data_IF_696255649568
#
_entry.id   IF_696255649568
#
_cell.length_a   1.000
_cell.length_b   1.000
_cell.length_c   1.000
_cell.angle_alpha   90.00
_cell.angle_beta   90.00
_cell.angle_gamma   90.00
#
_symmetry.space_group_name_H-M   'P 1'
#
loop_
_entity.id
_entity.type
_entity.pdbx_description
1 polymer ?
#
# COMPACT_ATOMS: atom_id res chain seq x y z
N UNK A 1 -0.43 0.20 -6.40
CA UNK A 1 0.30 1.56 -6.45
C UNK A 1 1.74 0.61 -6.83
N UNK A 2 2.93 1.44 -7.39
CA UNK A 2 3.63 1.52 -8.00
C UNK A 2 4.98 1.70 -6.87
N UNK A 3 6.24 1.33 -6.95
CA UNK A 3 7.41 1.93 -5.87
C UNK A 3 7.79 3.21 -5.63
N UNK A 4 6.92 4.19 -6.97
CA UNK A 4 7.29 5.54 -6.62
C UNK A 4 6.77 6.39 -5.96
N UNK A 5 5.45 5.71 -5.36
CA UNK A 5 4.03 6.20 -4.63
C UNK A 5 4.79 5.52 -3.26
N UNK A 6 4.78 4.44 -2.82
CA UNK A 6 4.58 3.44 -1.85
C UNK A 6 5.85 3.52 -1.01
N UNK A 7 7.14 4.10 -2.03
CA UNK A 7 8.50 3.85 -0.72
C UNK A 7 8.98 5.31 -1.45
N UNK A 8 9.09 5.59 -2.68
CA UNK A 8 10.11 7.25 -2.80
C UNK A 8 9.02 8.71 -2.21
N UNK A 9 8.11 8.43 -2.64
CA UNK A 9 6.65 9.74 -2.51
C UNK A 9 6.80 9.79 -0.87
N UNK A 10 6.29 8.54 -0.23
CA UNK A 10 6.22 8.12 0.96
C UNK A 10 7.19 9.16 2.18
N UNK A 11 8.52 8.26 1.51
CA UNK A 11 9.28 8.77 2.13
C UNK A 11 9.72 10.60 2.04
N UNK A 12 9.53 11.17 1.45
CA UNK A 12 9.54 12.68 1.19
C UNK A 12 8.42 13.30 1.54
N UNK A 13 7.22 12.15 1.89
CA UNK A 13 5.87 13.27 2.57
C UNK A 13 6.15 12.59 4.00
N UNK A 14 6.79 12.17 4.29
CA UNK A 14 7.00 11.54 6.35
C UNK A 14 7.85 12.10 6.72
N UNK A 15 8.95 12.09 5.86
CA UNK A 15 10.36 13.22 6.05
C UNK A 15 10.18 14.92 6.27
N UNK A 16 9.07 15.39 4.88
CA UNK A 16 8.31 16.68 5.26
C UNK A 16 7.24 16.71 6.33
N UNK A 17 6.71 16.11 6.74
CA UNK A 17 5.88 16.04 7.82
C UNK A 17 6.46 15.83 9.21
N UNK A 18 7.94 15.52 9.32
CA UNK A 18 8.57 16.22 10.33
C UNK A 18 8.79 14.84 11.23
N UNK A 19 8.89 13.37 10.71
CA UNK A 19 10.05 12.52 10.94
C UNK A 19 10.96 12.65 10.40
N UNK A 20 11.59 11.49 11.84
CA UNK A 20 13.20 11.73 11.70
C UNK A 20 13.43 10.82 10.17
N UNK A 21 14.73 10.87 9.60
CA UNK A 21 14.94 10.12 8.09
C UNK A 21 14.74 8.53 8.49
N UNK A 22 15.22 8.49 9.74
CA UNK A 22 15.48 7.35 10.03
C UNK A 22 13.81 6.45 10.41
N UNK A 23 13.18 7.36 10.72
CA UNK A 23 11.51 7.28 10.71
C UNK A 23 10.78 6.89 9.53
N UNK A 24 11.22 8.14 9.12
CA UNK A 24 10.67 8.35 7.13
C UNK A 24 11.04 6.92 6.43
N UNK A 25 12.24 6.29 6.69
CA UNK A 25 13.09 5.16 6.31
C UNK A 25 11.94 4.12 6.17
N UNK A 26 11.81 3.94 7.75
CA UNK A 26 10.79 2.30 8.44
C UNK A 26 9.04 2.47 7.73
N UNK A 27 8.81 3.70 7.71
CA UNK A 27 7.64 4.03 7.32
C UNK A 27 7.40 3.90 5.65
N UNK A 28 8.05 4.05 5.02
CA UNK A 28 8.44 4.37 3.55
C UNK A 28 8.61 2.64 3.16
N UNK A 29 9.80 2.25 3.99
CA UNK A 29 9.66 0.51 3.84
C UNK A 29 8.62 -0.40 4.00
N UNK A 30 8.06 -0.11 4.87
CA UNK A 30 6.67 -1.01 5.45
C UNK A 30 5.81 -0.49 4.54
N UNK A 31 5.62 0.87 3.86
CA UNK A 31 4.14 1.14 3.06
C UNK A 31 4.58 0.24 1.80
N UNK A 32 5.71 0.40 1.18
CA UNK A 32 6.09 -0.23 -0.07
C UNK A 32 5.93 -1.99 0.67
N UNK A 33 6.49 -2.25 1.14
CA UNK A 33 6.70 -3.74 1.54
C UNK A 33 5.40 -4.53 1.80
N UNK A 34 4.02 -3.42 2.48
CA UNK A 34 2.87 -4.24 2.43
C UNK A 34 2.71 -4.65 1.14
N UNK A 35 2.80 -4.44 -0.04
CA UNK A 35 2.59 -5.26 -1.79
C UNK A 35 3.31 -6.10 -1.86
N UNK A 36 4.68 -6.27 -1.39
CA UNK A 36 5.97 -7.19 -1.30
C UNK A 36 5.58 -8.38 -0.16
N UNK A 37 4.78 -8.52 0.68
CA UNK A 37 4.66 -9.47 1.30
C UNK A 37 3.19 -10.52 1.26
N UNK A 38 3.96 -11.43 -0.28
CA UNK A 38 3.12 -12.36 -0.28
C UNK A 38 3.07 -13.47 -0.29
N UNK A 39 3.80 -13.65 1.04
CA UNK A 39 3.92 -15.14 1.40
C UNK A 39 3.92 -15.70 2.67
N UNK A 40 3.22 -16.54 3.15
CA UNK A 40 3.03 -16.88 4.46
C UNK A 40 4.37 -18.04 4.63
N UNK A 41 5.07 -17.65 5.89
CA UNK A 41 6.79 -18.02 6.28
C UNK A 41 6.01 -18.56 7.68
N UNK A 42 6.74 -19.83 7.85
CA UNK A 42 6.75 -20.50 9.40
C UNK A 42 8.50 -20.52 9.73
N UNK A 43 8.84 -19.87 10.46
CA UNK A 43 9.84 -19.59 10.77
C UNK A 43 10.04 -20.83 11.88
N UNK A 44 11.50 -21.73 12.38
CA UNK A 44 11.48 -22.49 13.37
C UNK A 44 10.40 -23.60 13.76
N UNK A 45 10.19 -23.72 12.41
CA UNK A 45 8.78 -25.19 12.19
C UNK A 45 9.10 -26.18 13.10
N UNK A 46 10.16 -26.44 13.49
CA UNK A 46 10.39 -27.89 14.28
C UNK A 46 10.59 -27.73 15.86
N UNK A 47 10.66 -25.88 16.10
CA UNK A 47 11.18 -25.86 17.57
C UNK A 47 9.49 -24.74 18.07
N UNK A 48 8.98 -25.73 18.72
CA UNK A 48 7.78 -24.68 19.60
C UNK A 48 8.17 -23.45 20.24
N UNK A 49 9.05 -23.27 20.56
CA UNK A 49 9.16 -22.24 21.58
C UNK A 49 9.53 -21.04 20.59
N UNK A 50 10.47 -21.26 18.98
CA UNK A 50 10.80 -20.37 18.55
C UNK A 50 9.65 -19.92 17.59
N UNK A 51 9.05 -21.11 17.28
CA UNK A 51 8.41 -21.05 15.93
C UNK A 51 7.33 -19.49 15.81
N UNK A 52 7.38 -19.13 14.70
CA UNK A 52 6.34 -17.82 14.69
C UNK A 52 6.14 -17.86 13.18
N UNK A 53 4.60 -17.77 12.59
CA UNK A 53 4.36 -17.58 11.55
C UNK A 53 3.64 -15.93 11.40
N UNK A 54 3.96 -15.69 9.77
CA UNK A 54 3.55 -14.80 9.45
C UNK A 54 1.79 -14.51 9.17
N UNK A 55 1.65 -13.14 8.61
CA UNK A 55 0.66 -13.06 7.88
C UNK A 55 0.86 -11.89 6.69
N UNK A 56 0.51 -12.67 5.46
CA UNK A 56 0.96 -12.19 4.17
C UNK A 56 -0.50 -10.77 3.67
N UNK A 57 0.11 -10.21 3.16
CA UNK A 57 -0.54 -8.86 2.64
C UNK A 57 -1.21 -8.24 1.86
N UNK A 58 -0.34 -9.43 0.45
CA UNK A 58 -1.12 -8.89 -0.78
C UNK A 58 -0.69 -10.68 -1.41
N UNK A 59 -1.13 -10.98 -2.42
CA UNK A 59 -1.44 -12.16 -3.25
C UNK A 59 -1.90 -11.68 -4.22
N UNK A 60 -1.47 -12.39 -5.45
CA UNK A 60 -1.46 -12.50 -6.74
C UNK A 60 -2.18 -13.99 -7.19
N UNK A 61 -2.47 -14.88 -6.47
CA UNK A 61 -3.23 -16.33 -6.73
C UNK A 61 -4.52 -15.53 -6.54
N UNK A 62 -5.36 -15.16 -7.53
CA UNK A 62 -7.22 -15.11 -7.62
C UNK A 62 -7.34 -16.36 -7.71
N UNK A 63 -7.41 -17.92 -7.15
CA UNK A 63 -8.10 -19.42 -6.66
C UNK A 63 -7.86 -19.27 -5.52
N UNK A 64 -7.51 -18.59 -4.48
CA UNK A 64 -7.81 -18.25 -3.35
C UNK A 64 -8.90 -18.43 -3.07
N UNK A 65 -9.21 -18.66 -1.90
CA UNK A 65 -10.81 -18.80 -1.00
C UNK A 65 -11.45 -17.31 -0.77
N UNK A 66 -12.77 -16.80 -1.45
CA UNK A 66 -12.48 -15.66 -1.57
C UNK A 66 -12.69 -14.78 -0.29
N UNK A 67 -12.96 -15.59 0.87
CA UNK A 67 -13.03 -14.56 2.51
C UNK A 67 -12.16 -14.44 2.09
N UNK A 68 -10.65 -15.11 2.13
CA UNK A 68 -9.36 -14.87 2.11
C UNK A 68 -9.19 -13.61 1.06
N UNK A 69 -9.37 -13.68 0.14
CA UNK A 69 -9.24 -12.71 -1.47
C UNK A 69 -9.67 -11.25 -0.74
N UNK A 70 -11.17 -11.30 -0.11
CA UNK A 70 -11.71 -10.57 0.22
C UNK A 70 -10.91 -9.45 1.61
N UNK A 71 -10.50 -10.64 2.24
CA UNK A 71 -9.90 -9.86 3.15
C UNK A 71 -9.00 -9.16 3.34
N UNK A 72 -7.50 -9.34 2.08
CA UNK A 72 -6.36 -9.39 1.87
C UNK A 72 -6.65 -7.86 1.23
N UNK A 73 -7.42 -8.44 0.02
CA UNK A 73 -7.73 -7.21 -1.02
C UNK A 73 -8.22 -5.56 0.03
N UNK A 74 -9.38 -6.19 0.68
CA UNK A 74 -10.38 -5.26 0.89
C UNK A 74 -9.55 -4.48 2.36
N UNK A 75 -8.11 -4.64 3.10
CA UNK A 75 -7.98 -4.39 4.21
C UNK A 75 -7.19 -3.54 3.81
N UNK A 76 -5.97 -4.25 2.64
CA UNK A 76 -4.58 -3.60 2.34
C UNK A 76 -4.69 -2.93 1.16
N UNK A 77 -5.53 -3.37 0.26
CA UNK A 77 -5.39 -2.79 -0.75
C UNK A 77 -7.00 -1.76 -1.59
N UNK A 78 -8.17 -2.29 -1.37
CA UNK A 78 -9.33 -1.55 -1.74
C UNK A 78 -9.92 -1.26 -0.73
N UNK A 79 -9.71 -0.23 0.45
CA UNK A 79 -10.09 -0.01 1.44
C UNK A 79 -11.49 0.76 1.21
N UNK A 80 -13.71 0.01 1.53
CA UNK A 80 -14.15 0.56 1.24
C UNK A 80 -14.72 1.94 1.69
N UNK A 81 -15.05 3.05 1.03
CA UNK A 81 -15.58 4.10 1.34
C UNK A 81 -16.91 4.39 1.32
N UNK A 82 -17.42 5.11 1.13
CA UNK A 82 -19.28 6.09 0.84
C UNK A 82 -19.43 5.93 -0.43
N UNK A 83 -20.29 4.72 -0.74
CA UNK A 83 -20.50 4.26 -2.31
C UNK A 83 -21.59 5.48 -2.90
N UNK A 84 -21.61 6.35 -1.41
CA UNK A 84 -22.90 6.89 -2.36
C UNK A 84 -21.80 8.60 -2.38
N UNK A 85 -20.87 9.05 -2.27
CA UNK A 85 -19.35 9.72 -2.87
C UNK A 85 -20.01 10.13 -4.17
N UNK A 86 -20.12 11.56 -4.39
CA UNK A 86 -19.77 11.89 -5.68
C UNK A 86 -18.72 11.37 -6.34
N UNK A 87 -18.01 10.84 -6.03
CA UNK A 87 -16.27 10.31 -6.69
C UNK A 87 -16.51 8.66 -7.35
N UNK A 88 -17.79 8.42 -6.62
CA UNK A 88 -18.04 7.18 -6.65
C UNK A 88 -19.30 7.00 -7.99
N UNK A 89 -19.74 8.12 -8.14
CA UNK A 89 -20.86 8.06 -9.55
C UNK A 89 -20.27 7.36 -11.04
N UNK A 90 -21.16 6.66 -11.61
CA UNK A 90 -21.06 5.78 -12.67
C UNK A 90 -21.36 6.22 -13.73
N UNK A 91 -21.74 6.36 -14.99
CA UNK A 91 -22.00 6.24 -16.01
C UNK A 91 -23.38 5.31 -16.16
N UNK A 92 -22.64 3.75 -15.79
CA UNK A 92 -23.46 2.43 -15.83
C UNK A 92 -24.60 2.46 -14.95
N UNK A 93 -24.65 3.39 -14.04
CA UNK A 93 -25.39 3.06 -12.66
C UNK A 93 -25.05 2.58 -11.47
N UNK A 94 -23.90 1.66 -11.68
CA UNK A 94 -24.08 0.43 -10.83
C UNK A 94 -23.23 0.95 -9.41
N UNK A 95 -23.68 0.26 -8.27
CA UNK A 95 -22.85 1.37 -6.81
C UNK A 95 -22.74 0.41 -6.04
N UNK A 96 -21.61 -0.12 -5.36
CA UNK A 96 -21.16 -1.10 -4.46
C UNK A 96 -20.53 -1.04 -3.25
N UNK A 97 -20.76 -1.19 -2.48
CA UNK A 97 -20.62 -0.99 -0.66
C UNK A 97 -19.36 -1.12 -0.40
N UNK A 98 -18.63 -2.46 -1.49
CA UNK A 98 -17.09 -2.48 -0.86
C UNK A 98 -16.26 -1.36 -1.70
N UNK A 99 -16.84 -0.51 -2.41
CA UNK A 99 -16.21 0.64 -3.89
C UNK A 99 -15.56 1.44 -2.80
N UNK A 100 -14.06 1.55 -3.56
CA UNK A 100 -13.02 2.16 -2.93
C UNK A 100 -13.44 3.42 -3.35
N UNK A 101 -13.31 4.43 -2.25
CA UNK A 101 -13.44 5.90 -2.65
C UNK A 101 -12.16 6.86 -2.26
N UNK A 102 -12.01 8.06 -2.77
CA UNK A 102 -10.45 8.51 -2.59
C UNK A 102 -10.65 9.17 -0.99
N UNK A 103 -9.96 8.67 -0.11
CA UNK A 103 -9.72 9.66 0.79
C UNK A 103 -10.99 9.38 2.03
N UNK A 104 -11.57 8.28 1.87
CA UNK A 104 -12.71 7.98 2.73
C UNK A 104 -12.64 7.74 4.16
N UNK A 105 -13.72 8.64 5.16
CA UNK A 105 -13.45 8.20 6.20
C UNK A 105 -13.13 6.82 6.85
N UNK A 106 -13.11 5.61 6.24
CA UNK A 106 -12.49 4.72 6.44
C UNK A 106 -10.93 4.97 6.53
N UNK A 107 -10.61 5.24 5.47
CA UNK A 107 -9.29 5.42 5.01
C UNK A 107 -8.80 6.29 6.28
N UNK A 108 -9.53 7.95 6.35
CA UNK A 108 -8.97 8.49 7.46
C UNK A 108 -8.89 7.84 8.98
N UNK A 109 -9.95 7.11 9.18
CA UNK A 109 -9.68 6.75 10.73
C UNK A 109 -9.02 5.49 10.97
N UNK A 110 -8.66 4.77 9.87
CA UNK A 110 -7.80 3.65 9.61
C UNK A 110 -6.03 4.47 9.91
N UNK A 111 -5.82 5.39 9.02
CA UNK A 111 -4.61 6.34 9.45
C UNK A 111 -4.57 7.11 11.11
N UNK A 112 -5.63 7.56 11.20
CA UNK A 112 -5.81 8.23 12.94
C UNK A 112 -5.37 6.97 13.65
N UNK A 113 -6.14 5.64 13.75
CA UNK A 113 -5.63 4.76 14.79
C UNK A 113 -4.17 3.97 14.45
N UNK A 114 -3.46 3.77 12.95
CA UNK A 114 -1.94 3.70 12.54
C UNK A 114 -1.37 4.97 13.82
N UNK A 115 -1.43 5.87 13.72
CA UNK A 115 -0.58 7.07 14.19
C UNK A 115 -0.73 6.84 15.91
N UNK A 116 -2.10 6.71 16.23
CA UNK A 116 -2.33 6.58 17.57
C UNK A 116 -1.21 5.90 18.62
N UNK A 117 -1.10 4.79 17.83
CA UNK A 117 -0.02 3.45 18.45
C UNK A 117 1.40 4.26 18.13
N UNK A 118 1.59 5.08 17.71
CA UNK A 118 3.12 5.81 17.29
C UNK A 118 4.32 4.16 16.54
N UNK A 119 3.54 3.43 16.07
CA UNK A 119 4.29 2.21 15.76
C UNK A 119 4.50 2.63 14.28
N UNK A 120 5.71 3.08 13.97
CA UNK A 120 6.20 3.44 12.70
C UNK A 120 5.98 2.17 11.57
N UNK A 121 5.91 1.03 11.63
CA UNK A 121 5.60 -0.04 10.65
C UNK A 121 4.10 -0.01 10.40
N UNK A 122 3.07 0.11 10.98
CA UNK A 122 1.55 0.10 11.36
C UNK A 122 1.60 1.51 10.88
N UNK A 123 2.05 2.49 10.85
CA UNK A 123 1.87 3.77 10.40
C UNK A 123 2.38 3.35 8.49
N UNK A 124 3.16 2.93 8.29
CA UNK A 124 3.70 2.85 7.07
C UNK A 124 2.51 1.71 5.86
N UNK A 125 2.25 0.75 7.01
CA UNK A 125 1.19 -0.19 6.29
C UNK A 125 -0.34 0.69 6.33
N UNK A 126 -0.46 1.63 6.99
CA UNK A 126 -1.36 2.36 6.84
C UNK A 126 -1.35 3.66 5.94
N UNK A 127 -0.09 4.15 5.24
CA UNK A 127 -0.26 4.96 4.66
C UNK A 127 -0.25 4.51 3.09
N UNK A 128 0.23 2.92 3.05
CA UNK A 128 -0.07 1.61 1.84
C UNK A 128 -1.47 1.86 1.53
N UNK A 129 -2.14 1.67 2.52
CA UNK A 129 -3.51 1.66 2.50
C UNK A 129 -4.35 2.95 2.06
N UNK A 130 -4.00 4.15 2.51
CA UNK A 130 -4.68 5.08 2.62
C UNK A 130 -4.27 5.77 1.08
N UNK A 131 -3.20 5.82 0.76
CA UNK A 131 -2.97 6.50 -0.68
C UNK A 131 -3.34 5.40 -1.95
N UNK A 132 -3.77 4.02 -1.80
CA UNK A 132 -4.36 3.03 -2.40
C UNK A 132 -5.98 3.64 -2.80
N UNK A 133 -6.36 4.31 -2.08
CA UNK A 133 -7.39 4.41 -2.04
C UNK A 133 -8.00 5.76 -2.73
N UNK A 134 -6.88 6.43 -3.50
CA UNK A 134 -6.56 7.08 -4.35
C UNK A 134 -6.66 6.77 -5.87
N UNK A 135 -5.10 5.36 -5.89
CA UNK A 135 -4.74 4.95 -6.79
C UNK A 135 -5.88 4.03 -7.43
N UNK A 136 -6.64 3.28 -6.64
CA UNK A 136 -7.40 2.33 -6.54
C UNK A 136 -9.57 2.48 -7.10
N UNK A 137 -9.80 4.20 -7.28
CA UNK A 137 -10.78 4.47 -6.94
C UNK A 137 -12.08 3.79 -8.09
N UNK A 138 -13.27 3.46 -7.73
CA UNK A 138 -14.05 2.70 -8.57
C UNK A 138 -13.83 1.50 -8.52
N UNK A 139 -12.81 0.50 -7.83
CA UNK A 139 -12.53 -0.91 -7.99
C UNK A 139 -13.29 -1.17 -6.42
N UNK A 140 -13.42 -2.64 -6.69
CA UNK A 140 -13.50 -3.38 -5.03
C UNK A 140 -12.79 -4.58 -5.81
N UNK A 141 -12.22 -5.15 -4.08
CA UNK A 141 -11.30 -5.84 -3.69
C UNK A 141 -11.30 -7.23 -4.15
N UNK A 142 -12.55 -7.51 -4.84
CA UNK A 142 -13.61 -8.53 -4.86
C UNK A 142 -13.88 -9.25 -6.40
N UNK A 143 -13.66 -10.27 -6.34
CA UNK A 143 -14.20 -10.96 -8.20
C UNK A 143 -15.49 -10.05 -8.37
N UNK A 144 -15.97 -9.63 -8.99
CA UNK A 144 -17.49 -8.51 -9.40
C UNK A 144 -17.55 -8.11 -10.91
N UNK A 145 -18.34 -7.77 -11.34
CA UNK A 145 -18.29 -7.36 -12.80
C UNK A 145 -18.16 -6.20 -12.97
N UNK A 146 -18.63 -5.45 -11.56
CA UNK A 146 -18.32 -3.69 -10.94
C UNK A 146 -16.89 -3.42 -11.27
N UNK A 147 -15.87 -4.34 -11.23
CA UNK A 147 -14.77 -4.04 -11.82
C UNK A 147 -14.69 -4.05 -13.56
N UNK A 148 -15.38 -4.24 -14.08
CA UNK A 148 -15.18 -4.57 -15.90
C UNK A 148 -15.24 -3.24 -16.12
N UNK A 149 -13.88 -3.25 -17.16
CA UNK A 149 -13.69 -2.21 -18.21
C UNK A 149 -14.56 -2.77 -19.19
N UNK A 150 -15.23 -3.28 -19.64
CA UNK A 150 -15.94 -3.99 -20.98
C UNK A 150 -14.82 -3.90 -22.19
N UNK A 151 -13.71 -4.48 -21.78
CA UNK A 151 -12.70 -4.52 -23.07
C UNK A 151 -12.95 -5.92 -23.59
N UNK A 152 -13.07 -5.51 -25.12
CA UNK A 152 -13.22 -7.04 -26.22
C UNK A 152 -12.03 -8.03 -25.75
N UNK A 153 -10.86 -7.15 -25.37
CA UNK A 153 -9.55 -8.50 -25.29
C UNK A 153 -9.67 -8.59 -23.40
N UNK A 154 -10.67 -8.89 -22.71
CA UNK A 154 -10.69 -8.81 -21.11
C UNK A 154 -11.31 -10.30 -21.26
N UNK A 155 -11.56 -11.04 -21.94
CA UNK A 155 -12.23 -12.18 -21.50
C UNK A 155 -11.14 -13.57 -20.88
N UNK A 156 -10.26 -13.12 -20.95
CA UNK A 156 -9.32 -13.88 -20.39
C UNK A 156 -8.58 -13.41 -18.86
N UNK A 157 -8.79 -11.87 -18.65
CA UNK A 157 -8.23 -11.55 -17.33
C UNK A 157 -9.66 -11.74 -16.18
N UNK A 158 -9.06 -11.90 -14.88
CA UNK A 158 -10.30 -12.02 -13.62
C UNK A 158 -10.64 -10.44 -13.40
N UNK A 159 -12.36 -10.48 -13.21
CA UNK A 159 -12.86 -9.03 -12.77
C UNK A 159 -12.78 -8.81 -11.18
N UNK A 160 -11.02 -8.77 -10.79
CA UNK A 160 -10.96 -8.47 -9.11
C UNK A 160 -10.15 -7.37 -9.39
N UNK A 161 -10.69 -6.48 -8.45
CA UNK A 161 -9.39 -4.83 -8.17
C UNK A 161 -9.47 -4.68 -9.61
N UNK A 162 -8.50 -3.94 -9.97
CA UNK A 162 -8.44 -3.38 -11.20
C UNK A 162 -7.16 -4.33 -12.13
N UNK A 163 -7.45 -5.72 -12.05
CA UNK A 163 -6.84 -6.44 -12.88
C UNK A 163 -7.09 -6.41 -14.24
N UNK A 164 -8.43 -5.79 -15.17
CA UNK A 164 -8.77 -5.80 -16.26
C UNK A 164 -7.80 -3.86 -17.10
N UNK A 165 -7.58 -3.25 -15.75
CA UNK A 165 -6.94 -2.52 -16.25
C UNK A 165 -5.37 -2.43 -15.66
N UNK A 166 -5.21 -3.61 -15.44
CA UNK A 166 -3.50 -3.60 -15.15
C UNK A 166 -2.75 -2.91 -14.64
N UNK A 167 -1.30 -2.46 -14.82
CA UNK A 167 -1.32 -1.37 -13.92
C UNK A 167 -1.49 -0.19 -14.38
N UNK A 168 -2.49 0.45 -14.99
CA UNK A 168 -2.54 1.16 -15.11
C UNK A 168 -2.81 2.64 -14.11
N UNK A 169 -3.56 2.06 -13.03
CA UNK A 169 -3.78 3.29 -12.39
C UNK A 169 -2.84 3.69 -11.32
N UNK A 170 -1.60 2.59 -11.10
CA UNK A 170 -0.12 2.42 -10.04
C UNK A 170 0.77 3.55 -11.18
N UNK A 171 0.74 3.94 -11.97
CA UNK A 171 1.68 4.63 -12.89
C UNK A 171 1.64 6.33 -12.64
N UNK A 172 2.50 6.81 -11.87
CA UNK A 172 2.13 8.14 -11.77
C UNK A 172 1.86 9.23 -12.55
N UNK A 173 2.95 8.61 -13.84
CA UNK A 173 2.93 9.50 -14.86
C UNK A 173 1.62 8.88 -16.02
N UNK A 174 0.77 8.48 -15.50
CA UNK A 174 0.01 7.65 -16.82
C UNK A 174 -1.14 8.55 -16.89
N UNK A 175 -1.66 8.50 -18.02
CA UNK A 175 -3.60 8.95 -18.23
C UNK A 175 -4.08 7.78 -19.17
N UNK A 176 -4.71 7.45 -18.71
CA UNK A 176 -5.55 5.87 -18.76
C UNK A 176 -7.28 6.48 -19.26
N UNK A 177 -8.14 5.79 -19.71
CA UNK A 177 -9.38 5.79 -19.44
C UNK A 177 -9.99 4.47 -19.04
N UNK A 178 -11.28 5.01 -18.37
CA UNK A 178 -12.34 4.28 -17.40
C UNK A 178 -13.49 4.78 -17.71
N UNK A 179 -13.98 4.30 -19.03
CA UNK A 179 -15.20 4.36 -19.22
C UNK A 179 -16.73 4.38 -18.44
N UNK A 180 -16.37 3.81 -17.42
CA UNK A 180 -17.53 3.47 -16.12
C UNK A 180 -17.93 4.84 -15.76
N UNK A 181 -16.64 6.07 -15.30
CA UNK A 181 -16.54 7.39 -14.73
C UNK A 181 -17.56 8.38 -15.63
N UNK A 182 -18.03 9.14 -15.02
CA UNK A 182 -18.64 10.20 -15.38
C UNK A 182 -17.50 11.12 -15.93
N UNK A 183 -16.29 11.09 -15.71
CA UNK A 183 -15.53 11.42 -16.27
C UNK A 183 -14.22 10.35 -16.71
N UNK A 184 -14.13 10.24 -17.63
CA UNK A 184 -13.42 8.84 -18.30
C UNK A 184 -12.00 8.90 -18.51
N UNK A 185 -11.57 10.15 -18.58
CA UNK A 185 -10.45 10.30 -18.50
C UNK A 185 -9.67 10.50 -16.96
N UNK A 186 -8.86 9.75 -16.94
CA UNK A 186 -8.03 9.39 -15.41
C UNK A 186 -6.59 9.95 -15.35
N UNK A 187 -6.41 10.62 -14.72
CA UNK A 187 -4.98 11.35 -14.48
C UNK A 187 -4.76 11.19 -13.27
N UNK A 188 -3.96 9.80 -13.29
CA UNK A 188 -3.07 9.22 -12.19
C UNK A 188 -2.03 10.63 -11.21
N UNK A 189 -1.31 11.44 -12.29
CA UNK A 189 -1.00 12.66 -11.88
C UNK A 189 -1.31 13.43 -10.53
N UNK A 190 -2.68 13.62 -11.34
CA UNK A 190 -3.53 14.74 -10.19
C UNK A 190 -3.51 13.62 -9.02
N UNK A 191 -4.78 12.48 -9.21
CA UNK A 191 -5.09 11.43 -8.08
C UNK A 191 -3.36 10.92 -6.93
N UNK A 192 -2.52 11.10 -7.52
CA UNK A 192 -1.29 10.65 -6.78
C UNK A 192 -0.86 12.37 -5.63
N UNK A 193 -0.61 13.40 -6.57
CA UNK A 193 -0.95 14.58 -5.74
C UNK A 193 -1.87 14.88 -4.85
N UNK A 194 -3.49 14.74 -4.89
CA UNK A 194 -4.08 14.37 -3.99
C UNK A 194 -3.87 14.13 -3.02
N UNK A 195 -3.37 12.16 -3.07
CA UNK A 195 -3.46 11.65 -2.19
C UNK A 195 -1.88 12.03 -1.71
N UNK A 196 -0.65 12.70 -1.87
CA UNK A 196 0.18 13.35 -1.05
C UNK A 196 0.28 14.34 0.07
N UNK A 197 -1.03 15.11 -0.90
CA UNK A 197 -1.40 16.05 -0.35
C UNK A 197 -2.22 16.00 0.92
N UNK A 198 -3.38 15.08 0.95
CA UNK A 198 -4.01 14.70 2.04
C UNK A 198 -3.06 13.87 3.14
N UNK A 199 -2.49 12.75 2.91
CA UNK A 199 -1.61 11.82 3.83
C UNK A 199 -0.60 13.12 4.64
N UNK A 200 0.19 13.90 3.68
CA UNK A 200 0.88 14.87 4.22
C UNK A 200 0.15 15.66 5.65
N UNK A 201 -0.86 16.73 5.07
CA UNK A 201 -1.56 17.30 6.21
C UNK A 201 -1.98 16.42 7.20
N UNK A 202 -2.40 14.80 7.38
CA UNK A 202 -2.76 14.34 8.48
C UNK A 202 -1.54 13.41 9.46
N UNK A 203 -0.07 13.58 8.44
CA UNK A 203 1.12 12.87 9.11
C UNK A 203 1.50 14.44 10.23
N UNK A 204 1.20 15.17 9.20
CA UNK A 204 2.18 16.68 9.88
C UNK A 204 1.34 17.49 10.99
N UNK A 205 -0.18 16.86 11.02
CA UNK A 205 -0.85 17.71 11.63
C UNK A 205 -0.77 16.63 13.17
N UNK A 206 -0.66 15.52 13.30
CA UNK A 206 -0.30 14.80 14.12
C UNK A 206 1.38 14.35 14.23
N UNK A 207 2.35 15.11 13.69
CA UNK A 207 3.83 14.84 14.27
C UNK A 207 3.69 16.84 15.29
N UNK A 208 3.01 17.84 14.89
CA UNK A 208 3.24 18.86 14.94
C UNK A 208 1.94 19.87 14.93
N UNK A 209 1.07 19.42 16.25
CA UNK A 209 -0.58 19.63 16.09
C UNK A 209 -0.15 21.32 16.39
N UNK A 210 0.49 21.72 17.27
CA UNK A 210 0.79 23.42 16.92
C UNK A 210 1.05 24.14 15.80
N UNK A 211 1.47 23.66 14.94
CA UNK A 211 1.44 24.45 13.35
C UNK A 211 0.51 24.53 13.35
N UNK A 212 0.10 26.19 12.74
CA UNK A 212 -1.30 26.85 12.01
C UNK A 212 -1.68 26.07 10.74
N UNK A 213 -2.70 25.88 10.90
CA UNK A 213 -3.22 25.19 9.67
C UNK A 213 -3.10 25.75 8.33
N UNK A 214 -2.92 27.35 8.16
CA UNK A 214 -2.28 28.03 7.26
C UNK A 214 -0.68 27.38 6.94
N UNK A 215 0.19 27.32 7.64
CA UNK A 215 1.49 26.99 7.42
C UNK A 215 1.26 25.35 7.00
N UNK A 216 0.43 24.66 7.28
CA UNK A 216 0.67 23.33 6.50
C UNK A 216 -0.20 22.88 5.48
N UNK A 217 -1.09 23.93 5.11
CA UNK A 217 -1.53 24.01 3.72
C UNK A 217 -0.45 24.17 2.98
N UNK A 218 0.41 25.45 3.14
CA UNK A 218 1.80 26.22 2.42
C UNK A 218 2.55 25.12 2.17
N UNK A 219 2.71 24.57 3.16
CA UNK A 219 3.54 23.21 3.20
C UNK A 219 3.21 21.81 2.23
N UNK A 220 1.71 21.81 2.42
CA UNK A 220 1.54 21.00 1.28
C UNK A 220 1.29 21.54 0.03
N UNK A 221 1.21 22.44 -0.47
CA UNK A 221 1.24 22.82 -1.81
C UNK A 221 3.00 22.84 -2.48
N UNK A 222 3.91 23.41 -1.17
CA UNK A 222 4.97 23.20 -1.67
C UNK A 222 5.37 21.78 -1.70
N UNK A 223 4.85 20.69 -1.19
CA UNK A 223 5.20 18.77 -1.36
C UNK A 223 4.53 18.49 -2.77
N UNK A 224 3.20 19.25 -3.19
CA UNK A 224 2.78 18.73 -4.42
C UNK A 224 3.37 19.74 -5.40
N UNK A 225 4.30 20.84 -5.59
CA UNK A 225 4.89 21.25 -6.52
C UNK A 225 5.92 20.21 -7.08
N UNK A 226 7.12 20.14 -5.67
CA UNK A 226 8.36 19.26 -5.92
C UNK A 226 7.73 17.62 -6.48
N UNK A 227 7.13 17.20 -6.10
CA UNK A 227 6.53 16.06 -6.38
C UNK A 227 5.29 15.74 -7.68
N UNK A 228 5.15 16.96 -8.04
CA UNK A 228 4.31 17.48 -9.57
C UNK A 228 5.47 17.64 -10.40
N UNK A 229 6.84 18.59 -10.08
CA UNK A 229 7.67 18.18 -10.72
C UNK A 229 8.23 16.65 -10.82
N UNK A 230 8.44 16.24 -10.00
CA UNK A 230 9.48 14.88 -9.92
C UNK A 230 8.58 13.85 -10.91
N UNK A 231 6.94 13.88 -10.85
CA UNK A 231 6.27 13.38 -11.65
C UNK A 231 6.56 13.46 -13.12
N UNK A 232 6.49 14.46 -13.19
CA UNK A 232 6.72 15.18 -14.54
C UNK A 232 5.53 15.21 -15.35
N UNK A 233 5.84 14.97 -17.24
CA UNK A 233 4.35 15.21 -17.64
C UNK A 233 4.07 14.02 -17.72
N UNK A 234 3.33 13.66 -19.20
CA UNK A 234 2.49 12.59 -19.19
C UNK A 234 3.44 11.57 -19.96
N UNK A 235 3.55 10.02 -19.52
CA UNK A 235 4.32 8.70 -19.58
C UNK A 235 3.40 7.46 -19.61
N UNK A 236 2.86 7.66 -20.96
CA UNK A 236 2.12 6.53 -21.31
C UNK A 236 3.06 5.29 -21.16
N UNK A 237 2.33 4.05 -20.75
CA UNK A 237 3.45 3.09 -20.95
C UNK A 237 4.69 3.11 -20.06
N UNK A 238 5.29 4.05 -18.92
CA UNK A 238 5.95 4.09 -17.85
C UNK A 238 7.04 4.26 -18.22
N UNK A 239 7.78 4.88 -19.69
CA UNK A 239 9.43 4.94 -20.12
C UNK A 239 9.80 5.70 -19.14
N UNK A 240 9.72 6.56 -18.51
CA UNK A 240 10.02 7.72 -17.37
C UNK A 240 10.38 7.21 -15.92
N UNK A 241 10.22 6.07 -16.02
CA UNK A 241 10.42 5.65 -14.36
C UNK A 241 11.14 5.94 -13.36
N UNK A 242 12.45 5.08 -14.47
CA UNK A 242 13.85 5.45 -13.55
C UNK A 242 13.72 6.99 -13.34
N UNK A 243 14.04 7.60 -14.72
CA UNK A 243 14.21 8.92 -14.32
C UNK A 243 13.29 9.83 -13.29
N UNK A 244 12.03 9.40 -13.01
CA UNK A 244 11.35 9.68 -11.88
C UNK A 244 11.86 9.40 -10.55
N UNK A 245 12.00 8.22 -10.33
CA UNK A 245 12.82 7.69 -9.52
C UNK A 245 14.34 8.51 -8.75
N UNK A 246 15.18 9.00 -10.20
CA UNK A 246 16.08 9.60 -9.91
C UNK A 246 15.87 10.66 -8.94
N UNK A 247 14.70 11.77 -9.69
CA UNK A 247 14.22 12.78 -9.03
C UNK A 247 13.76 12.74 -7.87
N UNK A 248 12.86 11.53 -7.46
CA UNK A 248 12.84 11.51 -6.16
C UNK A 248 13.43 11.53 -5.01
N UNK A 249 14.98 10.82 -5.23
CA UNK A 249 16.03 10.26 -4.44
C UNK A 249 16.76 11.69 -4.63
N UNK A 250 16.63 12.91 -5.61
CA UNK A 250 17.37 13.79 -5.37
C UNK A 250 16.30 15.25 -5.05
N UNK A 251 15.12 14.65 -4.72
CA UNK A 251 14.60 15.75 -3.41
C UNK A 251 14.70 15.17 -2.07
N UNK A 252 15.14 14.35 -1.96
CA UNK A 252 15.55 13.88 -0.66
C UNK A 252 17.01 14.60 0.02
N UNK A 253 17.63 15.07 -0.50
CA UNK A 253 18.85 15.92 -0.33
C UNK A 253 18.40 17.58 -0.04
N UNK A 254 16.90 17.51 -0.03
CA UNK A 254 16.73 18.97 0.66
C UNK A 254 16.45 18.86 1.31
N UNK A 255 16.39 20.22 2.18
CA UNK A 255 16.64 20.01 3.84
C UNK A 255 15.32 19.50 4.87
N UNK A 256 14.73 20.08 3.95
CA UNK A 256 12.45 20.17 4.28
C UNK A 256 12.54 18.62 3.58
N UNK A 257 13.62 17.55 3.59
CA UNK A 257 13.36 16.47 3.28
C UNK A 257 14.30 15.07 3.86
N UNK A 258 14.95 15.92 5.00
CA UNK A 258 15.56 15.57 6.40
C UNK A 258 17.05 15.63 5.66
N UNK A 259 17.76 15.92 4.38
CA UNK A 259 18.88 16.25 3.81
C UNK A 259 19.19 14.86 4.23
N UNK A 260 19.02 13.91 3.99
CA UNK A 260 19.39 12.34 3.84
C UNK A 260 19.67 11.87 2.51
N UNK A 261 19.98 11.28 1.94
CA UNK A 261 20.18 9.96 0.77
C UNK A 261 18.85 8.75 1.70
N UNK A 262 17.86 9.09 0.50
CA UNK A 262 16.78 7.39 0.94
C UNK A 262 18.09 6.44 0.35
N UNK A 263 18.08 5.53 1.20
CA UNK A 263 18.50 3.82 0.57
C UNK A 263 17.60 3.71 -0.70
N UNK A 264 18.70 2.40 -1.01
CA UNK A 264 17.86 1.87 -2.00
C UNK A 264 16.69 0.70 -1.33
N UNK A 265 15.45 0.35 -2.55
CA UNK A 265 14.83 0.03 -1.71
C UNK A 265 15.33 -1.59 -1.65
N UNK A 266 15.49 -2.62 -1.44
CA UNK A 266 15.83 -4.31 -1.39
C UNK A 266 14.64 -5.06 -0.71
N UNK A 267 13.57 -5.68 -1.60
CA UNK A 267 12.26 -6.20 -0.56
C UNK A 267 13.43 -7.11 0.27
N UNK A 268 13.81 -8.03 0.44
CA UNK A 268 14.54 -9.17 0.82
C UNK A 268 15.40 -8.81 2.14
N UNK A 269 15.76 -7.52 2.18
CA UNK A 269 16.56 -6.69 3.59
C UNK A 269 16.15 -7.14 4.66
N UNK A 270 14.99 -6.97 4.95
CA UNK A 270 14.34 -7.54 6.62
C UNK A 270 14.47 -8.31 7.01
N UNK A 271 13.87 -9.65 5.95
CA UNK A 271 13.45 -10.70 5.52
C UNK A 271 15.05 -11.17 5.96
N UNK A 272 16.27 -11.34 5.23
CA UNK A 272 17.49 -11.98 5.10
C UNK A 272 18.26 -11.29 6.24
N UNK A 273 18.08 -10.00 6.99
CA UNK A 273 18.37 -9.96 8.05
C UNK A 273 18.55 -10.68 9.15
N UNK A 274 16.73 -10.76 9.37
CA UNK A 274 16.31 -11.86 10.30
C UNK A 274 16.29 -13.44 10.56
N UNK A 275 15.97 -13.89 9.55
CA UNK A 275 16.03 -14.88 8.78
C UNK A 275 17.25 -15.76 8.00
N UNK A 276 18.08 -16.71 8.73
CA UNK A 276 18.89 -17.85 7.83
C UNK A 276 17.54 -18.38 7.15
N UNK A 277 17.95 -19.03 5.77
CA UNK A 277 17.38 -20.32 4.29
C UNK A 277 18.07 -21.10 4.58
N UNK A 278 17.89 -22.41 5.22
CA UNK A 278 18.48 -23.35 4.64
C UNK A 278 17.85 -23.81 3.46
N UNK A 279 18.77 -23.59 2.24
CA UNK A 279 17.91 -24.22 1.12
C UNK A 279 18.07 -25.57 0.63
N UNK A 280 17.18 -26.10 0.74
CA UNK A 280 16.80 -27.41 0.35
C UNK A 280 16.68 -27.53 -1.36
N UNK A 281 17.85 -27.54 -1.94
CA UNK A 281 17.89 -27.23 -3.69
C UNK A 281 18.16 -26.69 -4.43
N UNK A 282 17.31 -25.80 -4.48
CA UNK A 282 17.28 -24.17 -5.42
C UNK A 282 16.80 -23.46 -4.55
N UNK A 283 16.95 -22.60 -4.12
CA UNK A 283 16.53 -21.01 -3.30
C UNK A 283 15.61 -20.64 -3.23
N UNK A 284 14.03 -20.45 -2.50
CA UNK A 284 12.80 -19.91 -2.94
C UNK A 284 13.17 -18.85 -3.11
N UNK A 285 13.16 -18.47 -4.14
CA UNK A 285 12.87 -16.87 -4.46
C UNK A 285 11.56 -16.48 -4.58
N UNK A 286 10.86 -16.32 -2.91
CA UNK A 286 9.58 -15.60 -2.72
C UNK A 286 9.67 -14.34 -2.95
N UNK A 287 10.09 -13.43 -4.32
CA UNK A 287 9.59 -12.40 -4.70
C UNK A 287 9.48 -12.61 -5.81
N UNK A 288 9.34 -13.56 -6.67
CA UNK A 288 8.61 -14.63 -7.84
C UNK A 288 8.08 -15.70 -7.67
N UNK A 289 6.74 -15.32 -9.12
CA UNK A 289 5.99 -16.75 -8.56
C UNK A 289 6.92 -17.82 -9.83
N UNK A 290 8.31 -18.54 -8.43
CA UNK A 290 9.20 -19.50 -9.26
C UNK A 290 8.40 -20.60 -8.15
N UNK A 291 7.72 -21.77 -8.50
CA UNK A 291 7.64 -23.11 -8.02
C UNK A 291 8.40 -23.38 -7.60
N UNK A 292 9.01 -23.38 -6.09
CA UNK A 292 9.88 -24.44 -5.57
C UNK A 292 9.81 -25.94 -5.58
N UNK A 293 10.37 -27.19 -5.72
CA UNK A 293 9.79 -27.95 -5.15
C UNK A 293 10.22 -29.21 -3.67
N UNK A 294 11.07 -28.14 -3.62
CA UNK A 294 10.91 -27.94 -1.69
C UNK A 294 11.26 -27.08 -1.36
N UNK A 295 10.30 -26.89 0.03
CA UNK A 295 10.30 -25.76 0.75
C UNK A 295 11.34 -25.52 1.54
N UNK A 296 11.92 -24.45 1.32
CA UNK A 296 13.26 -24.21 2.47
C UNK A 296 12.55 -24.23 3.98
N UNK A 297 13.82 -24.37 4.90
CA UNK A 297 13.46 -24.30 6.00
C UNK A 297 14.86 -22.94 6.66
N UNK A 298 13.43 -22.42 7.35
CA UNK A 298 13.67 -21.03 7.97
C UNK A 298 13.83 -21.04 9.56
N UNK A 299 14.89 -20.17 10.13
CA UNK A 299 15.24 -20.54 10.98
C UNK A 299 16.04 -19.21 11.65
N UNK A 300 15.49 -18.20 13.11
CA UNK A 300 16.08 -16.83 13.56
C UNK A 300 17.41 -17.07 13.69
N UNK A 301 17.86 -15.72 12.80
CA UNK A 301 19.34 -15.57 12.78
C UNK A 301 20.08 -15.63 14.11
N UNK A 302 18.93 -14.71 15.18
CA UNK A 302 19.21 -14.34 16.49
C UNK A 302 17.91 -14.82 17.44
N UNK A 303 17.96 -16.40 17.89
CA UNK A 303 16.75 -16.44 18.60
C UNK A 303 16.62 -15.90 20.20
N UNK A 304 17.67 -14.99 20.00
CA UNK A 304 17.45 -14.21 21.60
C UNK A 304 16.72 -13.00 21.36
N UNK A 305 16.95 -12.04 20.03
CA UNK A 305 16.73 -11.06 20.17
C UNK A 305 15.96 -10.76 18.57
N UNK A 306 15.23 -11.58 18.13
CA UNK A 306 14.19 -11.76 16.82
C UNK A 306 13.24 -10.77 16.40
N UNK A 307 13.10 -10.52 17.79
CA UNK A 307 11.63 -9.65 18.37
C UNK A 307 12.00 -8.55 18.05
N UNK A 308 13.10 -7.77 17.79
CA UNK A 308 14.05 -6.52 18.07
C UNK A 308 14.28 -6.32 16.29
N UNK A 309 13.77 -7.21 15.22
CA UNK A 309 14.40 -7.44 14.09
C UNK A 309 12.77 -6.48 13.08
N UNK A 310 13.62 -5.62 11.97
CA UNK A 310 12.62 -5.24 10.86
C UNK A 310 11.75 -6.08 10.69
N UNK A 311 11.78 -7.26 10.09
CA UNK A 311 11.16 -8.29 9.96
C UNK A 311 9.82 -8.55 10.99
N UNK A 312 10.33 -9.07 12.23
CA UNK A 312 9.20 -9.20 12.52
C UNK A 312 8.31 -8.35 13.33
N UNK A 313 8.91 -7.31 13.73
CA UNK A 313 8.26 -5.80 13.98
C UNK A 313 6.97 -5.68 12.95
N UNK A 314 7.44 -5.39 11.47
CA UNK A 314 6.32 -5.15 10.45
C UNK A 314 5.33 -6.20 10.11
N UNK A 315 5.61 -7.69 10.35
CA UNK A 315 4.59 -8.74 10.95
C UNK A 315 3.84 -8.72 11.78
N UNK A 316 4.17 -8.37 13.04
CA UNK A 316 3.45 -8.16 14.13
C UNK A 316 2.38 -6.77 13.78
N UNK A 317 2.74 -5.74 12.89
CA UNK A 317 2.35 -4.76 12.35
C UNK A 317 1.08 -5.26 11.44
N UNK A 318 1.30 -5.94 10.67
CA UNK A 318 0.17 -6.25 9.71
C UNK A 318 -0.99 -7.16 10.15
N UNK A 319 -0.45 -8.00 11.33
CA UNK A 319 -1.43 -9.02 11.88
C UNK A 319 -2.42 -8.38 13.24
N UNK A 320 -1.43 -6.81 13.55
CA UNK A 320 -2.48 -5.65 14.27
C UNK A 320 -3.33 -5.12 13.61
N UNK A 321 -2.76 -4.74 12.54
CA UNK A 321 -3.52 -3.55 11.04
C UNK A 321 -4.62 -4.44 10.96
N UNK A 322 -4.87 -5.81 10.32
CA UNK A 322 -5.49 -6.94 10.07
C UNK A 322 -6.86 -6.70 11.09
N UNK A 323 -6.41 -6.88 12.17
CA UNK A 323 -7.31 -6.99 13.15
C UNK A 323 -7.70 -6.37 13.09
N UNK A 324 -7.38 -5.00 13.32
CA UNK A 324 -8.52 -3.52 13.95
C UNK A 324 -9.35 -3.14 12.29
N UNK A 325 -8.66 -3.28 11.19
CA UNK A 325 -9.59 -2.84 10.05
C UNK A 325 -10.71 -3.92 9.56
N UNK A 326 -10.54 -5.25 10.15
CA UNK A 326 -11.39 -6.39 10.25
C UNK A 326 -12.27 -6.51 10.99
N UNK A 327 -12.26 -5.31 12.26
CA UNK A 327 -13.36 -4.68 13.60
C UNK A 327 -14.32 -3.76 13.05
N UNK A 328 -13.01 -2.74 12.52
CA UNK A 328 -14.03 -1.43 11.90
C UNK A 328 -14.75 -1.84 10.76
N UNK A 329 -14.57 -2.49 9.70
CA UNK A 329 -15.52 -2.79 8.86
C UNK A 329 -16.30 -3.70 9.27
N UNK A 330 -16.32 -4.33 10.01
CA UNK A 330 -17.93 -5.33 10.27
C UNK A 330 -18.40 -4.55 10.99
N UNK A 331 -17.95 -3.18 11.51
CA UNK A 331 -19.55 -2.16 12.21
C UNK A 331 -19.47 -1.16 11.10
N UNK A 332 -19.10 -1.58 9.95
CA UNK A 332 -19.14 -0.10 8.82
C UNK A 332 -19.91 -0.94 7.15
N UNK A 333 -18.98 -1.64 6.76
CA UNK A 333 -19.53 -1.90 5.05
C UNK A 333 -20.07 -2.97 5.42
N UNK A 334 -19.10 -4.24 5.85
CA UNK A 334 -19.51 -4.93 6.16
C UNK A 334 -20.18 -5.52 7.02
N UNK A 335 -21.26 -4.61 7.50
CA UNK A 335 -22.66 -4.81 8.84
C UNK A 335 -23.41 -5.79 8.34
N UNK A 336 -24.25 -7.08 8.78
CA UNK A 336 -24.90 -7.73 8.43
C UNK A 336 -24.51 -8.28 7.41
N UNK A 337 -23.79 -8.60 6.84
CA UNK A 337 -22.81 -9.54 6.07
C UNK A 337 -22.32 -11.03 6.81
N UNK A 338 -22.94 -12.08 5.84
CA UNK A 338 -22.45 -13.68 6.72
C UNK A 338 -21.21 -13.40 6.13
N UNK A 339 -20.07 -13.93 6.58
CA UNK A 339 -18.85 -13.66 6.27
C UNK A 339 -18.06 -14.91 6.35
N UNK A 340 -18.17 -16.42 6.72
CA UNK A 340 -17.78 -17.57 7.64
C UNK A 340 -16.01 -17.56 7.34
N UNK A 341 -15.58 -17.24 8.35
CA UNK A 341 -13.47 -17.03 8.47
C UNK A 341 -13.67 -15.76 8.43
N UNK A 342 -13.83 -14.44 8.35
CA UNK A 342 -13.79 -13.18 8.60
C UNK A 342 -13.13 -13.26 10.04
#
# INVERSE_FOLDING_TARGET
MDIEFHYHMTYLITAMAGFRPDEATIIAYSCQYTDDNIHTLVIDEKNAELRYENYYSQTYDITKAKDELLRVYCLFHFMPGDPQSPSAYRTDGLMHWLNTTPGSQNAEDMLDMALATGNLYRIGIACHTFADTYAHQNFIGYKNTFNSLKDPFSLLKPNIGHAEALHAPDLPGNVWEDRRLLSPIVVNKSRFLDAARALFLRLAAHRSPETPTQALADAAEALCLDLGVAIGGRDPGNKNAASRMGRYMALAHKERYGDKPLPDYDPKAWFTEAVRSDTRGLPDDWFTWTPTLFSDAYHWKNPQDYQQSHWYLFQEAIKEHQHDMSAMLRGRNLKGLSLPGW
#
